data_IF_926776801823
#
_entry.id   IF_926776801823
#
_cell.length_a   1.000
_cell.length_b   1.000
_cell.length_c   1.000
_cell.angle_alpha   90.00
_cell.angle_beta   90.00
_cell.angle_gamma   90.00
#
_symmetry.space_group_name_H-M   'P 1'
#
loop_
_entity.id
_entity.type
_entity.pdbx_description
1 polymer ?
#
# COMPACT_ATOMS: atom_id res chain seq x y z
N UNK A 1 24.79 11.52 -7.63
CA UNK A 1 23.57 12.92 -7.18
C UNK A 1 22.82 12.51 -6.11
N UNK A 2 21.96 11.63 -6.40
CA UNK A 2 20.57 11.59 -5.15
C UNK A 2 21.42 11.00 -4.04
N UNK A 3 22.06 10.14 -3.57
CA UNK A 3 22.89 10.05 -2.38
C UNK A 3 23.83 11.65 -1.95
N UNK A 4 24.04 12.67 -2.61
CA UNK A 4 24.41 13.31 -2.16
C UNK A 4 23.44 14.88 -2.27
N UNK A 5 22.46 14.47 -2.82
CA UNK A 5 21.07 15.04 -2.10
C UNK A 5 20.66 14.59 -0.31
N UNK A 6 20.61 13.42 -0.28
CA UNK A 6 20.15 12.35 0.81
C UNK A 6 20.97 12.85 2.25
N UNK A 7 22.15 13.13 2.20
CA UNK A 7 23.33 13.76 3.05
C UNK A 7 23.00 14.97 3.52
N UNK A 8 22.14 15.75 2.89
CA UNK A 8 21.92 17.58 3.25
C UNK A 8 21.18 17.19 4.52
N UNK A 9 21.64 18.28 5.24
CA UNK A 9 21.08 18.35 6.67
C UNK A 9 19.47 18.70 6.93
N UNK A 10 19.30 19.49 5.92
CA UNK A 10 17.66 19.57 5.57
C UNK A 10 16.18 18.79 5.09
N UNK A 11 17.41 17.73 4.35
CA UNK A 11 16.31 16.66 3.84
C UNK A 11 16.52 15.39 4.25
N UNK A 12 15.40 14.94 4.62
CA UNK A 12 13.76 14.82 4.36
C UNK A 12 13.20 15.81 5.69
N UNK A 13 13.90 16.60 6.13
CA UNK A 13 13.13 16.95 7.42
C UNK A 13 12.49 17.56 6.93
N UNK A 14 13.02 18.97 6.22
CA UNK A 14 11.89 19.59 5.69
C UNK A 14 10.74 19.51 5.24
N UNK A 15 10.69 18.52 4.35
CA UNK A 15 9.69 17.63 3.50
C UNK A 15 8.57 16.80 4.74
N UNK A 16 8.93 16.65 5.88
CA UNK A 16 8.53 15.71 6.72
C UNK A 16 7.56 16.96 7.41
N UNK A 17 7.92 17.86 7.44
CA UNK A 17 7.14 19.34 8.31
C UNK A 17 6.26 19.50 7.43
N UNK A 18 6.35 20.06 5.68
CA UNK A 18 5.98 20.64 4.82
C UNK A 18 4.53 19.61 5.04
N UNK A 19 4.95 18.34 5.01
CA UNK A 19 3.55 17.17 4.90
C UNK A 19 3.03 17.00 6.17
N UNK A 20 3.55 17.51 7.20
CA UNK A 20 2.74 17.79 8.48
C UNK A 20 1.76 19.06 8.15
N UNK A 21 2.58 19.49 7.90
CA UNK A 21 0.94 21.38 7.62
C UNK A 21 -0.19 20.45 6.93
N UNK A 22 0.10 19.93 5.63
CA UNK A 22 -1.02 19.11 4.36
C UNK A 22 -1.38 18.40 4.97
N UNK A 23 -1.04 17.54 6.01
CA UNK A 23 -1.46 16.47 6.22
C UNK A 23 -2.77 17.35 7.59
N UNK A 24 -2.31 18.80 8.14
CA UNK A 24 -3.57 19.03 9.25
C UNK A 24 -4.67 20.04 8.50
N UNK A 25 -3.88 20.45 7.43
CA UNK A 25 -5.25 20.98 6.18
C UNK A 25 -6.13 20.12 5.72
N UNK A 26 -5.77 18.28 5.16
CA UNK A 26 -6.33 17.75 5.48
C UNK A 26 -7.70 17.14 5.90
N UNK A 27 -7.28 17.51 7.13
CA UNK A 27 -8.11 16.35 8.27
C UNK A 27 -8.64 17.72 8.53
N UNK A 28 -8.71 19.17 8.61
CA UNK A 28 -9.28 20.61 9.08
C UNK A 28 -10.79 20.43 7.68
N UNK A 29 -10.09 20.59 6.84
CA UNK A 29 -11.24 20.28 5.45
C UNK A 29 -12.07 19.24 5.51
N UNK A 30 -11.51 18.13 6.19
CA UNK A 30 -12.45 16.87 6.14
C UNK A 30 -13.21 17.13 7.71
N UNK A 31 -13.11 17.72 8.57
CA UNK A 31 -13.60 17.66 9.58
C UNK A 31 -15.31 18.72 9.24
N UNK A 32 -14.52 19.87 8.79
CA UNK A 32 -15.59 20.89 8.11
C UNK A 32 -16.88 20.35 7.49
N UNK A 33 -16.71 18.91 6.79
CA UNK A 33 -17.66 18.57 5.81
C UNK A 33 -18.51 17.11 6.36
N UNK A 34 -19.78 17.19 6.62
CA UNK A 34 -20.21 16.30 6.92
C UNK A 34 -21.90 15.59 6.51
N UNK A 35 -22.06 14.84 5.85
CA UNK A 35 -23.36 14.21 5.30
C UNK A 35 -23.71 12.75 5.46
N UNK A 36 -25.03 12.37 5.82
CA UNK A 36 -25.72 11.41 6.11
C UNK A 36 -26.33 10.66 4.56
N UNK A 37 -26.72 11.79 3.49
CA UNK A 37 -27.46 11.40 2.03
C UNK A 37 -25.94 10.40 1.45
N UNK A 38 -26.38 9.34 0.90
CA UNK A 38 -25.62 8.64 0.13
C UNK A 38 -25.68 9.10 -1.44
N UNK A 39 -26.63 10.01 -1.92
CA UNK A 39 -26.28 10.38 -3.09
C UNK A 39 -25.68 11.90 -3.29
N UNK A 40 -25.60 13.09 -2.37
CA UNK A 40 -24.53 14.03 -1.83
C UNK A 40 -23.26 13.28 -1.41
N UNK A 41 -23.10 12.57 -0.91
CA UNK A 41 -21.43 11.94 -0.37
C UNK A 41 -20.71 11.42 -1.79
N UNK A 42 -21.74 11.20 -2.74
CA UNK A 42 -21.24 10.62 -4.25
C UNK A 42 -19.98 11.69 -5.12
N UNK A 43 -21.10 13.35 -4.40
CA UNK A 43 -20.41 14.29 -5.09
C UNK A 43 -19.75 14.84 -4.28
N UNK A 44 -19.59 14.94 -2.87
CA UNK A 44 -19.00 15.51 -1.76
C UNK A 44 -17.85 14.84 -1.90
N UNK A 45 -17.30 13.59 -1.89
CA UNK A 45 -16.25 12.74 -1.72
C UNK A 45 -15.07 13.73 -2.72
N UNK A 46 -15.99 14.08 -4.39
CA UNK A 46 -14.77 14.54 -5.12
C UNK A 46 -14.78 16.29 -4.91
N UNK A 47 -15.60 16.51 -4.48
CA UNK A 47 -15.69 18.48 -4.09
C UNK A 47 -14.69 19.08 -3.02
N UNK A 48 -14.76 18.25 -2.12
CA UNK A 48 -14.44 18.28 -0.55
C UNK A 48 -12.53 18.21 -0.63
N UNK A 49 -11.93 19.43 -0.49
CA UNK A 49 -10.21 19.14 -0.66
C UNK A 49 -9.25 18.03 0.19
N UNK A 50 -9.74 17.81 1.14
CA UNK A 50 -9.01 17.11 1.92
C UNK A 50 -9.82 15.84 1.20
N UNK A 51 -11.09 14.63 0.86
CA UNK A 51 -11.47 13.52 0.71
C UNK A 51 -11.13 13.67 -0.28
N UNK A 52 -10.83 14.55 -1.79
CA UNK A 52 -10.23 14.68 -3.16
C UNK A 52 -8.54 14.34 -2.93
N UNK A 53 -7.92 15.01 -2.11
CA UNK A 53 -6.27 15.10 -2.37
C UNK A 53 -6.15 13.65 -1.67
N UNK A 54 -6.48 13.18 -0.79
CA UNK A 54 -7.00 12.01 -0.02
C UNK A 54 -6.27 10.89 -0.77
N UNK A 55 -7.62 10.89 -1.21
CA UNK A 55 -8.10 9.64 -1.89
C UNK A 55 -8.07 9.69 -3.53
N UNK A 56 -7.86 10.86 -4.35
CA UNK A 56 -7.64 10.80 -5.63
C UNK A 56 -6.68 10.92 -6.29
N UNK A 57 -5.62 11.52 -5.23
CA UNK A 57 -4.59 12.17 -5.94
C UNK A 57 -2.76 11.62 -4.53
N UNK A 58 -3.17 11.74 -3.44
CA UNK A 58 -2.38 11.62 -2.26
C UNK A 58 -2.02 9.60 -2.66
N UNK A 59 -3.30 8.71 -2.04
CA UNK A 59 -3.16 7.15 -2.60
C UNK A 59 -2.97 7.19 -3.53
N UNK A 60 -3.32 7.26 -4.90
CA UNK A 60 -2.81 6.87 -6.11
C UNK A 60 -1.36 7.26 -6.15
N UNK A 61 -0.36 8.27 -5.81
CA UNK A 61 0.69 8.80 -5.64
C UNK A 61 1.73 7.80 -5.37
N UNK A 62 0.94 7.54 -3.54
CA UNK A 62 1.83 6.98 -2.91
C UNK A 62 2.37 5.67 -3.76
N UNK A 63 0.75 4.94 -4.41
CA UNK A 63 1.31 3.44 -4.60
C UNK A 63 1.95 3.40 -6.08
N UNK A 64 2.12 4.69 -6.78
CA UNK A 64 2.74 4.54 -7.54
C UNK A 64 4.37 4.61 -7.62
N UNK A 65 4.52 5.76 -6.49
CA UNK A 65 6.13 5.77 -5.90
C UNK A 65 6.45 4.41 -5.24
N UNK A 66 5.54 3.69 -4.51
CA UNK A 66 5.98 2.64 -3.82
C UNK A 66 6.64 1.55 -5.49
N UNK A 67 5.74 1.24 -5.88
CA UNK A 67 5.51 0.26 -7.26
C UNK A 67 7.46 0.98 -8.02
N UNK A 68 7.81 1.93 -8.05
CA UNK A 68 8.87 2.29 -9.41
C UNK A 68 9.97 3.28 -8.36
N UNK A 69 9.50 3.46 -7.34
CA UNK A 69 10.88 4.04 -6.32
C UNK A 69 10.82 3.73 -4.87
N UNK A 70 10.01 2.96 -4.74
CA UNK A 70 9.94 2.25 -3.57
C UNK A 70 9.28 2.99 -2.43
N UNK A 71 10.00 2.79 -1.12
CA UNK A 71 9.06 3.59 0.20
C UNK A 71 9.28 5.09 0.36
N UNK A 72 9.52 5.73 -0.66
CA UNK A 72 9.74 7.12 -0.74
C UNK A 72 8.84 7.83 0.14
N UNK A 73 7.58 7.66 -0.10
CA UNK A 73 6.86 8.34 0.55
C UNK A 73 6.93 7.98 2.28
N UNK A 74 7.17 6.91 2.86
CA UNK A 74 7.48 6.67 4.02
C UNK A 74 9.29 7.65 4.98
N UNK A 75 9.74 8.63 3.63
CA UNK A 75 10.68 9.17 3.64
C UNK A 75 10.26 10.56 4.51
N UNK A 76 9.09 11.14 3.60
CA UNK A 76 8.57 12.43 4.02
C UNK A 76 7.35 12.14 4.79
N UNK A 77 6.65 10.67 4.92
CA UNK A 77 5.53 10.86 5.81
C UNK A 77 5.51 11.35 7.35
N UNK A 78 4.45 12.47 7.13
CA UNK A 78 4.58 13.01 8.98
C UNK A 78 4.61 12.12 9.69
N UNK A 79 3.55 11.11 10.12
CA UNK A 79 3.68 9.99 11.11
C UNK A 79 5.12 9.26 11.24
N UNK A 80 5.97 9.29 10.61
CA UNK A 80 7.30 9.02 11.01
C UNK A 80 8.07 10.09 11.77
N UNK A 81 8.04 11.30 11.16
CA UNK A 81 7.96 12.38 12.77
C UNK A 81 7.21 12.29 13.37
N UNK A 82 6.20 12.44 13.64
CA UNK A 82 5.33 12.07 15.07
C UNK A 82 5.84 10.66 15.71
N UNK A 83 5.37 9.78 15.07
CA UNK A 83 6.47 8.62 15.60
C UNK A 83 7.79 8.55 16.50
N UNK A 84 8.91 9.02 15.76
CA UNK A 84 10.46 9.17 16.04
C UNK A 84 10.22 10.14 17.19
N UNK A 85 9.57 11.25 17.51
CA UNK A 85 9.12 11.99 18.50
C UNK A 85 8.83 11.18 19.61
N UNK A 86 7.90 10.66 19.94
CA UNK A 86 6.96 10.13 21.01
C UNK A 86 8.03 8.92 21.25
N UNK A 87 8.79 8.20 20.27
CA UNK A 87 9.80 7.04 20.74
C UNK A 87 10.89 7.29 21.42
N UNK A 88 11.27 8.87 21.52
CA UNK A 88 12.36 9.62 22.00
C UNK A 88 12.29 9.49 23.08
N UNK A 89 10.82 10.30 23.55
CA UNK A 89 10.77 10.49 24.92
C UNK A 89 9.73 9.80 25.56
N UNK A 90 9.36 8.86 25.00
CA UNK A 90 8.07 7.91 25.52
C UNK A 90 8.86 6.98 26.36
N UNK A 91 8.05 5.17 27.10
CA UNK A 91 8.89 4.67 27.76
C UNK A 91 9.73 3.64 27.64
N UNK A 92 9.79 3.40 26.03
CA UNK A 92 10.49 2.25 25.41
C UNK A 92 10.61 0.95 25.53
N UNK A 93 9.63 0.78 26.12
CA UNK A 93 9.01 -0.67 26.12
C UNK A 93 9.81 -1.60 25.20
N UNK A 94 10.08 -3.10 25.91
CA UNK A 94 10.63 -4.14 24.64
C UNK A 94 9.19 -4.47 24.06
N UNK A 95 9.10 -4.47 22.48
CA UNK A 95 7.95 -5.42 22.29
C UNK A 95 7.42 -7.13 22.29
N UNK A 96 5.97 -7.02 22.88
CA UNK A 96 5.90 -8.09 22.67
C UNK A 96 5.66 -8.75 21.54
N UNK A 97 6.09 -10.55 21.70
CA UNK A 97 5.75 -11.59 20.52
C UNK A 97 5.08 -11.21 19.40
N UNK A 98 3.45 -10.95 19.79
CA UNK A 98 2.64 -11.01 18.81
C UNK A 98 2.58 -9.42 17.99
N UNK A 99 3.32 -8.57 18.55
CA UNK A 99 3.72 -7.24 17.57
C UNK A 99 4.93 -7.87 16.45
N UNK A 100 5.89 -8.21 16.86
CA UNK A 100 7.21 -8.78 15.86
C UNK A 100 6.53 -9.65 15.07
N UNK A 101 5.47 -10.31 14.92
CA UNK A 101 4.72 -11.86 14.60
C UNK A 101 4.11 -11.35 12.93
N UNK A 102 3.78 -9.86 12.77
CA UNK A 102 3.20 -9.01 11.77
C UNK A 102 1.53 -9.02 11.70
N UNK A 103 1.08 -9.97 13.07
CA UNK A 103 -0.52 -10.29 12.77
C UNK A 103 -1.16 -8.65 13.35
N UNK A 104 -0.33 -8.06 14.57
CA UNK A 104 -0.70 -6.26 14.44
C UNK A 104 -1.19 -5.80 13.45
N UNK A 105 0.19 -5.57 12.51
CA UNK A 105 -0.63 -4.91 10.87
C UNK A 105 -1.84 -5.83 10.32
N UNK A 106 -1.77 -6.58 10.12
CA UNK A 106 -2.70 -7.55 9.68
C UNK A 106 -4.21 -7.55 10.05
N UNK A 107 -4.27 -7.46 11.22
CA UNK A 107 -5.62 -6.98 11.64
C UNK A 107 -6.09 -5.81 11.68
N UNK A 108 -4.80 -4.84 12.02
CA UNK A 108 -5.26 -3.27 11.63
C UNK A 108 -5.57 -2.93 10.84
N UNK A 109 -5.16 -3.74 9.60
CA UNK A 109 -5.71 -2.97 8.10
C UNK A 109 -7.12 -4.00 8.10
N UNK A 110 -7.12 -5.33 8.53
CA UNK A 110 -8.76 -5.68 8.29
C UNK A 110 -9.52 -5.47 9.12
N UNK A 111 -9.35 -4.12 10.20
CA UNK A 111 -10.03 -3.51 11.67
C UNK A 111 -10.25 -2.26 9.92
N UNK A 112 -9.72 -1.85 9.71
CA UNK A 112 -9.91 -0.77 8.46
C UNK A 112 -10.54 -0.71 7.30
N UNK A 113 -10.27 -2.14 6.64
CA UNK A 113 -11.03 -2.34 6.05
C UNK A 113 -12.71 -2.77 5.96
N UNK A 114 -13.04 -3.61 7.28
CA UNK A 114 -14.24 -4.21 8.00
C UNK A 114 -14.72 -2.76 8.14
N UNK A 115 -14.30 -2.52 9.45
CA UNK A 115 -14.92 -1.09 10.20
C UNK A 115 -14.59 0.19 9.28
N UNK A 116 -13.60 0.74 9.05
CA UNK A 116 -13.53 1.72 8.04
C UNK A 116 -14.35 2.15 6.74
N UNK A 117 -13.82 1.05 6.13
CA UNK A 117 -14.80 1.35 4.63
C UNK A 117 -15.77 0.68 4.20
N UNK A 118 -16.35 -0.56 5.09
CA UNK A 118 -17.75 -0.82 4.61
C UNK A 118 -18.62 -0.67 5.69
N UNK A 119 -18.02 0.24 7.52
CA UNK A 119 -18.80 -0.07 8.49
C UNK A 119 -19.16 2.08 8.06
N UNK A 120 -17.72 2.55 7.97
CA UNK A 120 -17.95 4.18 8.09
C UNK A 120 -18.15 4.63 7.11
N UNK A 121 -17.66 4.29 5.86
CA UNK A 121 -17.06 4.72 4.31
C UNK A 121 -16.78 6.03 4.47
N UNK A 122 -15.39 5.24 5.05
CA UNK A 122 -14.09 6.76 4.95
C UNK A 122 -13.97 7.17 4.10
N UNK A 123 -14.11 6.60 2.82
CA UNK A 123 -13.42 6.83 1.64
C UNK A 123 -14.61 8.05 0.51
N UNK A 124 -15.79 8.10 1.39
CA UNK A 124 -17.02 9.03 0.63
C UNK A 124 -16.87 10.09 1.11
N UNK A 125 -17.33 9.94 3.25
CA UNK A 125 -17.27 11.21 3.87
C UNK A 125 -16.11 11.44 4.64
N UNK A 126 -15.75 12.90 3.98
CA UNK A 126 -14.88 13.73 4.50
C UNK A 126 -14.75 13.97 5.75
N UNK A 127 -15.48 13.72 6.82
CA UNK A 127 -15.69 13.81 8.11
C UNK A 127 -14.91 12.53 8.63
N UNK A 128 -15.28 11.35 8.32
CA UNK A 128 -14.95 10.14 8.34
C UNK A 128 -13.82 9.91 8.26
N UNK A 129 -13.45 10.23 7.02
CA UNK A 129 -11.66 10.33 6.19
C UNK A 129 -10.67 11.34 7.23
N UNK A 130 -10.72 12.35 7.91
CA UNK A 130 -10.37 12.99 9.15
C UNK A 130 -9.96 12.31 10.10
N UNK A 131 -11.09 11.53 10.93
CA UNK A 131 -11.10 10.51 11.80
C UNK A 131 -10.72 9.96 11.48
N UNK A 132 -10.60 9.13 10.55
CA UNK A 132 -9.52 7.94 10.07
C UNK A 132 -7.95 8.56 9.93
N UNK A 133 -7.58 9.49 9.59
CA UNK A 133 -6.26 10.46 9.77
C UNK A 133 -6.15 10.43 11.38
N UNK A 134 -6.68 11.07 12.23
CA UNK A 134 -6.65 11.47 13.24
C UNK A 134 -6.12 10.40 14.08
N UNK A 135 -7.17 9.19 13.77
CA UNK A 135 -6.67 7.95 14.51
C UNK A 135 -5.26 7.22 13.80
N UNK A 136 -5.12 7.26 12.98
CA UNK A 136 -3.42 7.16 12.44
C UNK A 136 -2.67 7.86 13.62
N UNK A 137 -2.54 8.85 13.66
CA UNK A 137 -2.33 9.61 13.85
C UNK A 137 -1.94 9.08 16.22
N UNK A 138 -3.37 9.04 16.42
CA UNK A 138 -3.63 8.22 17.88
C UNK A 138 -2.65 7.22 18.24
N UNK A 139 -3.33 6.42 17.54
CA UNK A 139 -2.17 5.03 17.45
C UNK A 139 -0.92 5.15 16.90
N UNK A 140 -0.05 5.97 16.09
CA UNK A 140 1.30 6.32 15.92
C UNK A 140 1.86 6.36 17.65
N UNK A 141 0.87 8.11 18.25
CA UNK A 141 1.35 8.39 19.83
C UNK A 141 1.59 7.47 20.66
N UNK A 142 0.54 6.53 20.46
CA UNK A 142 0.27 5.53 21.50
C UNK A 142 1.68 4.53 21.68
N UNK A 143 1.69 3.92 20.13
CA UNK A 143 2.77 2.86 19.89
C UNK A 143 3.63 3.39 19.84
N UNK A 144 4.10 4.60 19.50
CA UNK A 144 5.59 5.13 19.63
C UNK A 144 5.93 5.68 21.83
N UNK A 145 4.69 6.36 22.34
CA UNK A 145 5.21 6.57 23.64
C UNK A 145 5.64 5.47 24.72
N UNK A 146 4.91 4.30 23.94
CA UNK A 146 5.02 3.03 25.12
C UNK A 146 6.10 2.27 24.62
N UNK A 147 6.24 1.64 22.97
CA UNK A 147 7.71 0.89 22.68
C UNK A 147 8.82 1.58 22.08
N UNK A 148 9.73 0.72 22.24
CA UNK A 148 11.26 1.36 22.18
C UNK A 148 11.00 1.55 19.75
N UNK A 149 12.12 2.54 19.48
CA UNK A 149 12.28 2.28 17.83
C UNK A 149 11.12 3.08 17.36
N UNK A 150 10.94 2.86 15.91
CA UNK A 150 9.74 3.13 15.21
C UNK A 150 9.19 2.32 14.99
N UNK A 151 8.27 1.75 16.10
CA UNK A 151 7.59 0.16 16.08
C UNK A 151 6.49 0.16 15.14
N UNK A 152 5.70 2.24 15.20
CA UNK A 152 4.22 1.99 14.40
C UNK A 152 4.71 1.92 12.84
N UNK A 153 6.00 2.27 12.44
CA UNK A 153 6.07 2.27 11.35
C UNK A 153 6.61 0.72 10.73
N UNK A 154 7.14 0.22 11.51
CA UNK A 154 7.91 -1.30 11.66
C UNK A 154 6.79 -2.62 11.46
N UNK A 155 5.58 -2.14 12.53
CA UNK A 155 4.71 -3.28 12.99
C UNK A 155 3.57 -3.19 13.53
N UNK A 156 2.75 -1.91 12.95
CA UNK A 156 1.78 -1.60 13.15
C UNK A 156 1.01 -1.05 11.67
N UNK A 157 1.78 -0.36 11.21
CA UNK A 157 1.53 0.79 10.06
C UNK A 157 1.04 -0.30 9.19
N UNK A 158 -0.22 -0.22 8.44
CA UNK A 158 -0.79 -1.02 7.24
C UNK A 158 -0.33 -0.41 6.23
N UNK A 159 -0.40 1.31 5.85
CA UNK A 159 -0.26 1.65 4.61
C UNK A 159 1.50 0.98 4.48
N UNK A 160 2.11 1.42 5.24
CA UNK A 160 3.34 0.92 5.82
C UNK A 160 3.80 -0.03 5.18
N UNK A 161 3.07 -1.35 5.49
CA UNK A 161 3.16 -2.79 5.11
C UNK A 161 2.58 -2.43 3.30
N UNK A 162 1.69 -2.24 3.20
CA UNK A 162 1.17 -2.41 1.63
C UNK A 162 2.29 -2.04 0.42
N UNK A 163 2.98 -1.10 1.15
CA UNK A 163 4.02 0.06 0.27
C UNK A 163 5.11 -1.14 0.28
N UNK A 164 5.61 -1.69 1.29
CA UNK A 164 6.55 -2.83 1.37
C UNK A 164 6.14 -4.05 0.51
N UNK A 165 5.13 -4.19 0.62
CA UNK A 165 5.11 -5.57 -0.68
C UNK A 165 5.18 -4.56 -2.48
N UNK A 166 5.34 -3.39 -2.57
CA UNK A 166 5.25 -2.88 -3.76
C UNK A 166 6.40 -2.47 -3.85
N UNK A 167 7.25 -2.12 -2.71
CA UNK A 167 8.36 -1.51 -2.99
C UNK A 167 8.96 -2.77 -3.87
N UNK A 168 9.12 -3.82 -3.61
CA UNK A 168 10.07 -4.87 -4.19
C UNK A 168 10.05 -4.85 -5.75
N UNK A 169 9.10 -3.95 -6.64
CA UNK A 169 9.18 -3.55 -7.49
C UNK A 169 9.98 -2.52 -8.51
N UNK A 170 10.79 -1.89 -7.03
CA UNK A 170 10.87 -0.83 -7.87
C UNK A 170 12.65 -0.34 -8.64
N UNK A 171 12.64 0.00 -9.41
CA UNK A 171 14.04 0.25 -9.57
C UNK A 171 15.03 1.18 -9.18
N UNK A 172 14.80 1.11 -7.55
CA UNK A 172 15.94 1.94 -6.81
C UNK A 172 15.74 1.38 -5.38
N UNK A 173 16.86 0.83 -4.83
CA UNK A 173 16.72 0.27 -3.52
C UNK A 173 17.82 0.78 -2.53
N UNK A 174 17.63 0.76 -1.26
CA UNK A 174 18.67 0.93 -0.39
C UNK A 174 19.86 -0.34 0.04
N UNK A 175 21.04 0.22 -0.98
CA UNK A 175 22.06 -0.96 -0.78
C UNK A 175 23.14 -0.62 -0.38
N UNK A 176 24.37 -1.52 0.43
CA UNK A 176 25.75 -1.09 0.43
C UNK A 176 26.57 -0.97 -1.09
N UNK A 177 27.41 0.17 -1.07
CA UNK A 177 28.68 0.03 -1.95
C UNK A 177 29.86 -0.72 -2.31
N UNK A 178 30.06 -0.85 -0.83
CA UNK A 178 31.42 -1.82 -0.70
C UNK A 178 31.24 -2.63 1.01
N UNK A 179 31.24 -3.86 0.05
CA UNK A 179 30.50 -4.59 1.60
C UNK A 179 31.58 -4.40 2.79
N UNK A 180 33.18 -5.01 2.12
CA UNK A 180 34.60 -4.79 3.16
C UNK A 180 34.56 -3.53 4.11
N UNK A 181 33.89 -2.42 3.84
CA UNK A 181 33.65 -1.17 4.50
C UNK A 181 32.81 -1.35 5.54
N UNK A 182 31.97 -2.11 5.71
CA UNK A 182 30.82 -2.06 6.39
C UNK A 182 31.52 -3.48 7.60
N UNK A 183 31.93 -4.36 7.03
CA UNK A 183 32.56 -5.38 7.64
C UNK A 183 33.73 -4.72 8.51
N UNK A 184 34.45 -4.07 8.11
CA UNK A 184 35.68 -3.73 8.86
C UNK A 184 35.17 -1.80 10.04
N UNK A 185 33.90 -1.86 9.47
CA UNK A 185 33.37 -0.42 10.38
C UNK A 185 33.43 -0.89 11.87
N UNK A 186 34.19 -0.04 12.92
CA UNK A 186 34.17 -0.37 14.38
C UNK A 186 33.05 0.62 14.64
N UNK A 187 32.82 1.75 14.13
CA UNK A 187 32.06 2.98 14.85
C UNK A 187 30.45 2.51 14.66
N UNK A 188 29.94 1.62 14.17
CA UNK A 188 28.68 1.22 13.50
C UNK A 188 27.45 1.88 14.49
N UNK A 189 27.82 3.59 13.67
CA UNK A 189 26.94 4.72 13.82
C UNK A 189 25.36 4.27 13.25
N UNK A 190 25.80 3.58 12.03
CA UNK A 190 24.71 3.10 11.78
C UNK A 190 22.79 2.58 12.58
N UNK A 191 23.56 1.40 13.21
CA UNK A 191 22.71 0.94 14.71
C UNK A 191 23.08 1.32 16.22
N UNK A 192 23.96 2.13 16.13
CA UNK A 192 24.24 2.38 17.34
C UNK A 192 23.08 3.20 18.22
N UNK A 193 22.57 2.88 19.51
CA UNK A 193 21.97 3.23 20.35
C UNK A 193 21.75 4.71 20.47
N UNK A 194 22.61 5.51 20.93
CA UNK A 194 23.08 6.79 20.88
C UNK A 194 21.98 7.61 20.07
N UNK A 195 22.46 7.07 18.73
CA UNK A 195 21.97 8.14 17.70
C UNK A 195 20.75 7.81 17.09
N UNK A 196 19.86 6.44 17.77
CA UNK A 196 18.50 6.00 17.10
C UNK A 196 17.89 6.85 16.87
N UNK A 197 17.64 7.73 18.26
CA UNK A 197 16.55 9.03 17.98
C UNK A 197 16.20 10.06 17.49
N UNK A 198 17.70 10.80 17.03
CA UNK A 198 17.86 11.41 16.61
C UNK A 198 16.56 12.12 15.23
N UNK A 199 16.29 13.27 15.18
CA UNK A 199 15.62 13.32 13.98
C UNK A 199 16.14 13.12 12.68
N UNK A 200 17.26 13.39 12.58
CA UNK A 200 17.67 13.42 11.13
C UNK A 200 19.14 12.81 11.07
N UNK A 201 19.85 12.70 11.45
CA UNK A 201 21.04 11.85 11.32
C UNK A 201 20.81 10.77 12.39
N UNK A 202 20.36 9.59 12.29
CA UNK A 202 19.79 8.37 13.39
C UNK A 202 20.01 7.40 12.67
N UNK A 203 20.44 6.91 13.48
CA UNK A 203 20.31 5.06 13.16
C UNK A 203 19.17 4.51 12.75
N UNK A 204 19.21 2.91 12.49
CA UNK A 204 17.73 2.18 11.83
C UNK A 204 16.88 2.43 13.07
N UNK A 205 15.97 2.80 12.98
CA UNK A 205 14.84 2.71 13.85
C UNK A 205 13.60 1.60 13.85
N UNK A 206 13.67 0.94 12.29
CA UNK A 206 13.57 -0.19 12.27
C UNK A 206 13.82 -1.74 12.23
N UNK A 207 14.28 -2.36 13.07
CA UNK A 207 15.22 -3.45 13.11
C UNK A 207 15.98 -3.60 11.94
N UNK A 208 16.68 -2.91 11.04
CA UNK A 208 17.30 -3.33 10.48
C UNK A 208 18.74 -2.88 10.88
N UNK A 209 19.58 -3.69 10.06
CA UNK A 209 21.03 -3.55 10.26
C UNK A 209 21.34 -2.97 8.64
N UNK A 210 21.65 -1.86 7.94
CA UNK A 210 21.63 -1.24 6.78
C UNK A 210 22.73 -2.13 5.94
N UNK A 211 23.87 -2.78 6.64
CA UNK A 211 24.44 -3.35 5.90
C UNK A 211 24.00 -4.76 5.07
N UNK A 212 22.71 -5.11 5.88
CA UNK A 212 22.58 -6.38 5.30
C UNK A 212 20.86 -6.54 4.64
N UNK A 213 21.20 -5.02 4.45
CA UNK A 213 19.71 -5.04 3.38
C UNK A 213 19.68 -5.56 1.80
N UNK A 214 19.23 -6.64 1.51
CA UNK A 214 18.52 -7.26 0.29
C UNK A 214 17.62 -6.88 -0.07
N UNK A 215 16.39 -6.24 0.01
CA UNK A 215 15.25 -5.98 -0.16
C UNK A 215 14.49 -4.71 0.32
N UNK A 216 13.60 -4.25 -0.41
CA UNK A 216 12.91 -2.97 -0.12
C UNK A 216 12.13 -3.08 0.69
N UNK A 217 11.40 -4.03 1.06
CA UNK A 217 10.04 -4.49 1.68
C UNK A 217 10.48 -3.90 3.41
N UNK A 218 11.27 -3.89 3.95
CA UNK A 218 11.91 -3.32 5.11
C UNK A 218 11.91 -1.81 5.46
N UNK A 219 12.65 -1.42 4.64
CA UNK A 219 13.34 -0.68 4.94
C UNK A 219 12.61 0.70 4.56
N UNK A 220 12.59 1.64 5.67
CA UNK A 220 11.23 3.11 5.28
C UNK A 220 12.07 4.27 4.63
N UNK A 221 13.69 4.22 4.35
CA UNK A 221 14.38 5.08 2.97
C UNK A 221 14.44 6.02 3.94
N UNK A 222 14.48 6.45 5.38
CA UNK A 222 14.10 7.67 6.05
C UNK A 222 16.04 8.45 5.86
N UNK A 223 16.99 7.72 5.49
CA UNK A 223 18.33 8.09 4.95
C UNK A 223 19.08 8.29 6.54
N UNK A 224 18.40 7.98 7.42
CA UNK A 224 19.36 8.42 8.51
C UNK A 224 20.76 7.89 8.76
N UNK A 225 20.85 6.31 8.40
CA UNK A 225 21.85 5.59 8.35
C UNK A 225 22.85 6.13 7.21
N UNK A 226 22.55 6.40 6.07
CA UNK A 226 23.52 7.44 5.42
C UNK A 226 24.59 8.74 6.03
N UNK A 227 23.20 9.36 6.44
CA UNK A 227 24.13 10.38 7.66
C UNK A 227 24.64 10.12 8.98
N UNK A 228 24.41 9.11 9.85
CA UNK A 228 25.16 8.58 10.07
C UNK A 228 26.15 8.18 10.07
N UNK A 229 26.21 7.53 9.29
CA UNK A 229 27.97 6.80 8.78
C UNK A 229 28.91 7.97 8.32
N UNK A 230 28.02 9.10 7.65
CA UNK A 230 29.14 10.10 7.16
C UNK A 230 29.63 11.04 8.52
N UNK A 231 28.50 11.57 9.11
CA UNK A 231 28.96 12.42 9.91
C UNK A 231 29.90 11.66 11.45
N UNK A 232 29.21 10.62 12.07
CA UNK A 232 29.92 9.80 12.94
C UNK A 232 31.07 8.67 12.71
N UNK A 233 32.09 9.19 12.69
CA UNK A 233 33.39 8.88 12.18
C UNK A 233 34.77 8.29 13.18
N UNK A 234 35.08 7.53 13.73
CA UNK A 234 36.11 7.81 15.01
C UNK A 234 37.44 8.11 14.09
N UNK A 235 37.45 7.05 13.10
CA UNK A 235 38.53 7.61 11.95
C UNK A 235 38.38 7.96 10.52
N UNK A 236 38.68 8.97 9.74
CA UNK A 236 38.07 9.24 8.28
C UNK A 236 38.11 8.42 7.69
N UNK A 237 37.37 8.00 7.24
CA UNK A 237 37.44 7.45 5.62
C UNK A 237 36.56 7.74 4.44
N UNK A 238 37.46 7.39 3.54
CA UNK A 238 36.71 8.00 2.40
C UNK A 238 35.88 7.38 1.41
N UNK A 239 35.57 6.30 2.02
CA UNK A 239 34.51 5.30 0.83
C UNK A 239 33.26 5.17 2.09
N UNK A 240 33.26 6.37 2.99
CA UNK A 240 32.19 6.61 4.02
C UNK A 240 31.54 8.00 2.92
N UNK A 241 29.84 7.92 2.71
CA UNK A 241 29.30 7.14 3.16
C UNK A 241 28.50 5.99 2.54
N UNK A 242 28.29 4.38 3.38
CA UNK A 242 28.51 3.70 2.76
C UNK A 242 27.10 2.42 3.07
N UNK A 243 26.18 3.12 3.63
CA UNK A 243 24.84 2.79 2.23
C UNK A 243 24.08 3.86 1.44
N UNK A 244 23.87 3.50 0.38
CA UNK A 244 22.65 4.52 -0.25
C UNK A 244 22.16 4.31 -1.06
N UNK A 245 20.96 4.47 -1.61
CA UNK A 245 19.96 4.37 -3.13
C UNK A 245 21.25 3.90 -3.88
N UNK A 246 20.68 2.94 -4.56
CA UNK A 246 21.23 2.20 -5.51
C UNK A 246 20.58 1.75 -6.65
N UNK A 247 20.38 1.73 -8.15
CA UNK A 247 19.82 1.25 -9.18
C UNK A 247 19.49 -0.40 -9.45
N UNK A 248 18.69 -1.26 -8.67
CA UNK A 248 18.90 -2.36 -8.57
C UNK A 248 17.63 -2.95 -9.82
N UNK A 249 17.45 -2.26 -10.74
CA UNK A 249 16.47 -2.95 -12.20
C UNK A 249 15.09 -3.24 -11.36
N UNK A 250 14.14 -3.14 -12.55
CA UNK A 250 12.77 -3.85 -11.78
C UNK A 250 12.53 -4.83 -11.58
N UNK A 251 11.65 -5.32 -10.21
CA UNK A 251 11.00 -6.62 -9.76
C UNK A 251 12.34 -7.32 -9.41
N UNK A 252 13.36 -6.95 -9.45
CA UNK A 252 14.66 -7.64 -9.02
C UNK A 252 14.61 -8.05 -7.44
N UNK A 253 14.24 -7.73 -6.39
CA UNK A 253 13.18 -7.63 -5.01
C UNK A 253 12.29 -8.76 -5.17
N UNK A 254 11.67 -8.80 -5.26
CA UNK A 254 10.13 -9.91 -5.97
C UNK A 254 11.03 -10.79 -6.14
N UNK A 255 12.15 -11.12 -7.15
CA UNK A 255 12.37 -12.45 -7.76
C UNK A 255 13.37 -13.18 -6.77
N UNK A 256 13.47 -12.60 -5.24
CA UNK A 256 14.40 -13.11 -4.66
C UNK A 256 13.93 -14.35 -4.23
N UNK A 257 12.00 -14.22 -4.65
CA UNK A 257 10.99 -15.53 -3.91
C UNK A 257 11.51 -15.45 -2.41
N UNK A 258 11.29 -14.42 -1.55
CA UNK A 258 11.30 -15.08 0.11
C UNK A 258 9.85 -15.74 0.19
N UNK A 259 9.79 -16.32 1.20
CA UNK A 259 8.42 -17.24 1.20
C UNK A 259 7.64 -16.22 2.08
N UNK A 260 6.01 -15.99 2.14
CA UNK A 260 5.64 -15.39 2.49
C UNK A 260 5.54 -15.70 4.02
N UNK A 261 5.17 -14.52 4.95
CA UNK A 261 5.20 -15.34 6.56
C UNK A 261 3.44 -15.46 6.32
N UNK A 262 2.87 -16.55 7.70
CA UNK A 262 1.26 -16.48 7.66
C UNK A 262 0.82 -15.07 7.67
N UNK A 263 0.89 -14.25 8.54
CA UNK A 263 0.03 -12.89 8.38
C UNK A 263 0.54 -12.03 7.18
N UNK A 264 1.35 -12.28 6.68
CA UNK A 264 1.89 -11.49 5.61
C UNK A 264 1.20 -12.51 4.30
N UNK A 265 0.54 -13.68 4.76
CA UNK A 265 -0.04 -13.83 3.40
C UNK A 265 -1.28 -14.03 3.47
N UNK A 266 -2.32 -13.82 4.85
CA UNK A 266 -3.54 -13.73 4.95
C UNK A 266 -3.61 -11.85 4.59
N UNK A 267 -2.62 -11.16 4.90
CA UNK A 267 -2.82 -9.43 4.20
C UNK A 267 -2.74 -9.29 3.00
N UNK A 268 -1.83 -9.97 2.13
CA UNK A 268 -2.24 -10.38 0.37
C UNK A 268 -3.36 -10.94 0.13
N UNK A 269 -3.93 -11.84 0.76
CA UNK A 269 -5.16 -12.46 0.31
C UNK A 269 -6.50 -11.49 0.26
N UNK A 270 -5.91 -10.65 1.89
CA UNK A 270 -7.09 -9.28 2.14
C UNK A 270 -6.97 -8.46 1.15
N UNK A 271 -5.69 -7.59 0.64
CA UNK A 271 -5.61 -7.46 -0.12
C UNK A 271 -6.11 -7.47 -1.56
N UNK A 272 -5.58 -8.91 -1.61
CA UNK A 272 -6.53 -9.52 -3.05
C UNK A 272 -7.82 -8.92 -3.01
N UNK A 273 -8.59 -9.32 -2.31
CA UNK A 273 -10.25 -9.08 -2.21
C UNK A 273 -10.36 -7.31 -2.16
N UNK A 274 -9.69 -6.82 -1.48
CA UNK A 274 -9.55 -5.23 -1.67
C UNK A 274 -9.83 -4.95 -2.99
N UNK A 275 -8.61 -5.14 -3.75
CA UNK A 275 -8.22 -4.93 -5.16
C UNK A 275 -9.51 -5.47 -6.22
N UNK A 276 -9.92 -6.23 -6.10
CA UNK A 276 -11.26 -6.57 -6.94
C UNK A 276 -12.26 -6.14 -6.71
N UNK A 277 -12.60 -5.63 -5.86
CA UNK A 277 -13.66 -4.54 -5.21
C UNK A 277 -13.62 -3.10 -5.98
N UNK A 278 -11.97 -2.69 -5.56
CA UNK A 278 -11.76 -1.22 -6.33
C UNK A 278 -12.19 -1.55 -7.75
N UNK A 279 -11.85 -2.66 -8.67
CA UNK A 279 -11.68 -2.66 -10.15
C UNK A 279 -12.84 -2.47 -10.50
N UNK A 280 -13.62 -3.57 -9.45
CA UNK A 280 -15.01 -3.95 -9.87
C UNK A 280 -16.33 -3.40 -9.80
N UNK A 281 -15.90 -2.27 -9.09
CA UNK A 281 -17.18 -1.36 -8.58
C UNK A 281 -16.74 -0.16 -9.63
N UNK A 282 -15.64 0.08 -10.56
CA UNK A 282 -16.15 0.64 -11.43
C UNK A 282 -16.84 0.67 -12.86
N UNK A 283 -17.38 -0.54 -12.93
CA UNK A 283 -18.28 -0.95 -14.15
C UNK A 283 -19.82 -1.56 -13.57
N UNK A 284 -20.58 -1.36 -13.92
CA UNK A 284 -21.75 -1.25 -13.44
C UNK A 284 -22.47 -3.52 -13.34
N UNK A 285 -22.15 -3.72 -14.32
CA UNK A 285 -22.15 -5.40 -14.76
C UNK A 285 -21.15 -6.16 -13.04
N UNK A 286 -19.96 -5.41 -13.09
CA UNK A 286 -19.24 -6.11 -12.45
C UNK A 286 -19.49 -6.15 -11.01
N UNK A 287 -19.74 -4.62 -10.57
CA UNK A 287 -20.68 -4.24 -9.10
C UNK A 287 -21.87 -4.66 -9.15
N UNK A 288 -22.73 -5.16 -9.58
CA UNK A 288 -23.61 -5.71 -9.47
C UNK A 288 -23.30 -7.68 -9.22
N UNK A 289 -22.66 -8.16 -9.88
CA UNK A 289 -21.60 -9.45 -9.28
C UNK A 289 -21.06 -9.34 -8.05
N UNK A 290 -20.25 -8.25 -7.67
CA UNK A 290 -19.34 -8.51 -6.16
C UNK A 290 -20.51 -8.49 -5.42
N UNK A 291 -21.69 -7.70 -5.47
CA UNK A 291 -22.61 -7.21 -4.72
C UNK A 291 -23.74 -8.29 -4.50
N UNK A 292 -24.03 -9.47 -5.68
CA UNK A 292 -24.92 -10.62 -5.54
C UNK A 292 -24.98 -11.05 -4.60
N UNK A 293 -23.74 -11.79 -3.81
CA UNK A 293 -23.55 -12.77 -3.01
C UNK A 293 -23.77 -12.51 -1.71
N UNK A 294 -23.42 -11.20 -1.27
CA UNK A 294 -23.56 -10.12 -0.41
C UNK A 294 -25.26 -9.80 0.12
N UNK A 295 -25.30 -9.32 -1.39
CA UNK A 295 -27.45 -8.85 -0.99
C UNK A 295 -28.06 -10.18 -1.17
N UNK A 296 -27.73 -11.29 -1.56
CA UNK A 296 -28.28 -12.56 -1.47
C UNK A 296 -28.63 -13.14 0.06
N UNK A 297 -27.19 -13.37 0.62
CA UNK A 297 -26.81 -13.53 2.21
C UNK A 297 -27.50 -12.35 3.31
N UNK A 298 -27.49 -11.16 3.35
CA UNK A 298 -28.32 -9.98 3.91
C UNK A 298 -29.56 -9.58 3.62
N UNK A 299 -30.69 -10.42 2.24
CA UNK A 299 -31.68 -10.62 2.08
C UNK A 299 -32.27 -11.51 2.75
N UNK A 300 -31.85 -12.44 3.21
CA UNK A 300 -32.28 -13.93 3.55
C UNK A 300 -32.01 -14.21 5.26
N UNK A 301 -31.13 -13.72 5.25
CA UNK A 301 -31.19 -13.21 6.76
C UNK A 301 -31.68 -12.10 7.10
N UNK A 302 -32.67 -11.43 6.74
CA UNK A 302 -33.24 -10.13 6.92
C UNK A 302 -32.40 -9.63 7.74
N UNK A 303 -31.31 -9.04 7.34
CA UNK A 303 -30.35 -8.12 8.14
C UNK A 303 -30.58 -6.65 8.10
N UNK A 304 -30.79 -6.06 8.72
CA UNK A 304 -31.67 -4.52 8.93
C UNK A 304 -30.88 -3.69 9.48
N UNK A 305 -29.35 -3.88 10.02
CA UNK A 305 -28.55 -3.06 10.70
C UNK A 305 -27.11 -3.03 9.58
N UNK A 306 -27.38 -1.70 9.37
CA UNK A 306 -26.74 -1.59 8.30
C UNK A 306 -25.35 -1.32 8.68
N UNK A 307 -24.42 -1.34 9.59
CA UNK A 307 -23.15 -1.96 10.08
C UNK A 307 -22.91 -3.23 10.21
N UNK A 308 -23.87 -4.26 10.36
CA UNK A 308 -24.01 -6.09 10.11
C UNK A 308 -23.90 -6.27 8.78
N UNK A 309 -24.59 -5.55 8.20
CA UNK A 309 -24.60 -5.76 6.68
C UNK A 309 -23.21 -5.37 6.01
N UNK A 310 -22.70 -3.97 6.55
CA UNK A 310 -21.18 -4.40 6.46
C UNK A 310 -20.31 -5.00 6.24
N UNK A 311 -20.13 -5.44 7.34
CA UNK A 311 -19.55 -6.73 7.88
C UNK A 311 -19.89 -7.96 7.31
N UNK A 312 -20.75 -8.12 6.93
CA UNK A 312 -21.36 -9.40 5.83
C UNK A 312 -20.31 -9.30 4.70
N UNK A 313 -20.85 -8.25 4.24
CA UNK A 313 -20.12 -7.61 2.89
C UNK A 313 -18.81 -7.64 2.55
N UNK A 314 -17.96 -6.80 4.06
CA UNK A 314 -16.65 -7.05 3.97
C UNK A 314 -16.20 -8.68 4.00
N UNK A 315 -16.87 -9.22 4.36
CA UNK A 315 -16.19 -10.90 5.02
C UNK A 315 -15.95 -11.66 3.41
N UNK A 316 -17.70 -11.59 3.05
CA UNK A 316 -17.77 -12.38 1.51
C UNK A 316 -16.61 -11.60 0.38
N UNK A 317 -16.27 -10.13 0.22
CA UNK A 317 -15.68 -9.47 -0.44
C UNK A 317 -14.27 -9.67 -0.45
N UNK A 318 -13.64 -9.70 1.36
CA UNK A 318 -12.65 -9.46 1.31
C UNK A 318 -11.82 -10.80 1.72
N UNK A 319 -12.35 -11.71 2.36
CA UNK A 319 -12.61 -13.04 2.92
C UNK A 319 -12.60 -14.27 1.92
N UNK A 320 -13.57 -14.63 1.78
CA UNK A 320 -14.17 -15.62 1.21
C UNK A 320 -14.16 -15.45 0.18
N UNK A 321 -14.74 -14.19 -1.46
CA UNK A 321 -14.36 -14.59 -2.22
C UNK A 321 -12.69 -14.39 -3.22
N UNK A 322 -11.54 -14.28 -2.29
CA UNK A 322 -10.40 -13.92 -2.54
C UNK A 322 -9.66 -15.46 -2.70
N UNK A 323 -10.18 -16.04 -1.14
CA UNK A 323 -9.95 -17.06 -0.39
C UNK A 323 -10.46 -18.28 -1.61
N UNK A 324 -11.40 -18.26 -2.26
CA UNK A 324 -12.01 -19.31 -2.87
C UNK A 324 -11.47 -19.09 -3.99
N UNK A 325 -10.94 -17.84 -4.81
CA UNK A 325 -10.16 -18.00 -5.97
C UNK A 325 -8.57 -18.47 -5.83
N UNK A 326 -8.07 -17.97 -4.77
CA UNK A 326 -6.56 -18.36 -4.36
C UNK A 326 -6.63 -19.55 -4.23
N UNK A 327 -7.80 -20.22 -3.94
CA UNK A 327 -7.76 -22.17 -3.46
C UNK A 327 -7.73 -22.79 -5.20
N UNK A 328 -8.43 -22.49 -5.55
CA UNK A 328 -8.75 -22.76 -7.04
C UNK A 328 -7.89 -23.54 -7.46
N UNK A 329 -6.30 -22.82 -7.84
CA UNK A 329 -5.50 -23.23 -8.85
C UNK A 329 -4.81 -24.50 -7.75
N UNK A 330 -4.81 -24.25 -6.37
CA UNK A 330 -4.41 -25.62 -5.84
C UNK A 330 -5.24 -27.00 -5.76
N UNK A 331 -6.64 -26.81 -5.55
CA UNK A 331 -7.40 -27.32 -5.86
C UNK A 331 -7.08 -28.27 -7.10
N UNK A 332 -7.34 -27.62 -7.96
CA UNK A 332 -7.03 -28.11 -9.43
C UNK A 332 -5.54 -29.09 -9.41
N UNK A 333 -4.68 -28.36 -8.72
CA UNK A 333 -2.84 -28.82 -8.72
C UNK A 333 -3.53 -29.93 -8.10
N UNK A 334 -4.17 -30.46 -7.05
CA UNK A 334 -4.52 -31.68 -5.91
C UNK A 334 -5.13 -33.01 -7.07
N UNK A 335 -6.05 -32.60 -7.77
CA UNK A 335 -6.83 -33.32 -8.40
C UNK A 335 -5.94 -33.75 -9.53
N UNK A 336 -5.02 -33.21 -10.08
CA UNK A 336 -3.73 -33.61 -10.67
C UNK A 336 -2.68 -34.48 -10.19
N UNK A 337 -2.92 -34.78 -9.19
CA UNK A 337 -1.39 -35.54 -8.76
C UNK A 337 -0.27 -34.64 -8.50
N UNK A 338 -0.38 -33.46 -8.57
CA UNK A 338 0.59 -32.34 -8.18
C UNK A 338 1.53 -32.66 -6.65
N UNK A 339 0.90 -33.29 -5.95
CA UNK A 339 0.88 -33.32 -4.29
C UNK A 339 1.85 -31.49 -3.48
N UNK A 340 1.23 -31.14 -3.82
CA UNK A 340 1.42 -29.85 -3.16
C UNK A 340 0.87 -29.69 -2.02
N UNK A 341 1.57 -29.48 -0.52
CA UNK A 341 0.78 -29.45 0.66
C UNK A 341 0.38 -27.87 0.55
N UNK A 342 -0.84 -27.37 0.96
CA UNK A 342 -1.44 -26.17 1.26
C UNK A 342 -0.90 -25.12 1.57
N UNK A 343 -0.30 -25.59 2.09
CA UNK A 343 0.58 -24.51 3.34
C UNK A 343 1.83 -24.24 2.31
N UNK A 344 2.33 -25.15 1.70
CA UNK A 344 3.54 -24.74 0.96
C UNK A 344 2.97 -24.11 -0.28
N UNK A 345 1.85 -24.34 -0.72
CA UNK A 345 1.50 -23.59 -1.93
C UNK A 345 1.41 -22.12 -1.46
N UNK A 346 0.50 -22.08 -0.42
CA UNK A 346 0.23 -20.47 -0.36
C UNK A 346 1.64 -19.70 0.51
N UNK A 347 2.06 -20.39 1.23
CA UNK A 347 3.47 -19.54 1.32
C UNK A 347 4.91 -19.59 0.68
N UNK A 348 4.84 -20.50 0.03
CA UNK A 348 5.61 -19.99 -1.48
C UNK A 348 5.32 -19.83 -2.94
N UNK A 349 4.20 -19.88 -3.46
CA UNK A 349 3.17 -19.49 -4.63
C UNK A 349 2.21 -18.04 -4.42
N UNK A 350 1.86 -18.23 -3.09
CA UNK A 350 1.33 -16.79 -2.72
C UNK A 350 1.49 -15.63 -3.48
N UNK A 351 3.12 -15.73 -3.15
CA UNK A 351 3.89 -14.31 -3.73
C UNK A 351 3.63 -13.90 -5.66
N UNK A 352 2.97 -14.58 -5.87
CA UNK A 352 2.84 -14.94 -7.57
C UNK A 352 1.38 -13.89 -7.78
N UNK A 353 0.65 -13.59 -6.46
CA UNK A 353 -0.91 -13.09 -6.84
C UNK A 353 -0.19 -11.69 -6.70
N UNK A 354 1.07 -11.20 -6.10
CA UNK A 354 1.17 -9.47 -5.74
C UNK A 354 1.57 -9.10 -7.23
N UNK A 355 2.37 -8.99 -8.53
CA UNK A 355 2.30 -8.41 -9.50
C UNK A 355 1.20 -8.10 -9.86
N UNK A 356 -0.38 -9.24 -9.82
CA UNK A 356 -1.43 -8.90 -10.45
C UNK A 356 -2.18 -7.70 -9.59
N UNK A 357 -1.69 -7.90 -7.90
CA UNK A 357 -2.04 -7.09 -7.35
C UNK A 357 -2.27 -5.62 -7.32
N UNK A 358 -0.67 -5.69 -7.68
CA UNK A 358 0.17 -4.44 -7.96
C UNK A 358 -0.17 -3.64 -9.01
N UNK A 359 -0.90 -4.57 -10.23
CA UNK A 359 -0.90 -3.75 -11.28
C UNK A 359 -2.06 -3.46 -11.36
N UNK A 360 -3.50 -4.20 -10.76
CA UNK A 360 -4.68 -3.49 -10.74
C UNK A 360 -4.87 -2.53 -9.61
N UNK A 361 -3.84 -2.34 -8.69
CA UNK A 361 -4.20 -0.73 -8.48
C UNK A 361 -3.68 0.33 -8.75
N UNK A 362 -2.69 -0.17 -9.41
CA UNK A 362 -1.67 0.51 -10.34
C UNK A 362 -3.05 1.50 -10.88
N UNK A 363 -3.70 0.72 -11.86
CA UNK A 363 -4.57 0.91 -12.93
C UNK A 363 -5.77 1.73 -12.03
N UNK A 364 -6.07 1.34 -10.92
CA UNK A 364 -7.30 1.97 -10.12
C UNK A 364 -6.30 3.56 -9.99
N UNK A 365 -5.72 3.47 -9.31
CA UNK A 365 -4.40 4.88 -8.97
C UNK A 365 -4.82 5.71 -10.38
N UNK A 366 -4.25 5.22 -11.91
CA UNK A 366 -4.48 5.95 -12.98
C UNK A 366 -5.93 6.51 -13.46
N UNK A 367 -6.44 5.37 -13.26
CA UNK A 367 -8.03 5.70 -13.68
C UNK A 367 -9.03 7.33 -12.57
N UNK A 368 -8.40 7.03 -10.89
CA UNK A 368 -8.94 7.57 -10.48
C UNK A 368 -8.48 8.87 -10.21
N UNK A 369 -7.10 8.99 -10.59
CA UNK A 369 -6.35 10.37 -10.68
C UNK A 369 -7.19 11.37 -12.03
N UNK A 370 -7.26 10.85 -12.99
CA UNK A 370 -7.26 11.38 -14.50
C UNK A 370 -8.73 11.51 -14.21
N UNK A 371 -9.71 10.41 -14.35
CA UNK A 371 -11.24 10.98 -13.82
C UNK A 371 -11.76 12.13 -12.96
N UNK A 372 -10.83 12.89 -11.85
CA UNK A 372 -11.10 13.35 -11.31
C UNK A 372 -10.57 14.90 -11.21
N UNK A 373 -9.88 14.86 -12.43
CA UNK A 373 -9.25 16.39 -12.72
C UNK A 373 -10.03 17.61 -13.12
N UNK A 374 -11.38 17.40 -13.75
CA UNK A 374 -12.17 18.09 -13.94
C UNK A 374 -12.80 18.71 -12.83
N UNK A 375 -12.68 18.33 -11.68
CA UNK A 375 -13.08 19.06 -9.64
C UNK A 375 -12.07 19.96 -9.56
N UNK A 376 -11.03 20.11 -10.08
CA UNK A 376 -9.80 21.13 -9.34
C UNK A 376 -10.47 22.10 -10.07
N UNK A 377 -10.85 22.66 -11.12
CA UNK A 377 -11.50 24.21 -11.17
C UNK A 377 -12.59 24.65 -10.04
N UNK A 378 -13.23 23.85 -9.62
CA UNK A 378 -14.14 24.17 -8.40
C UNK A 378 -13.63 23.84 -6.81
N UNK A 379 -12.21 23.49 -7.15
CA UNK A 379 -11.89 22.91 -5.34
C UNK A 379 -11.04 23.78 -4.58
N UNK A 380 -11.01 24.75 -4.91
CA UNK A 380 -10.39 26.16 -4.37
C UNK A 380 -11.39 27.13 -3.66
N UNK A 381 -12.38 26.98 -4.65
CA UNK A 381 -13.99 28.30 -4.45
C UNK A 381 -14.78 27.88 -3.66
N UNK A 382 -14.36 26.41 -3.11
CA UNK A 382 -15.52 25.98 -1.91
C UNK A 382 -14.82 24.50 -1.53
N UNK A 383 -13.57 25.34 -0.47
CA UNK A 383 -12.59 23.96 0.53
C UNK A 383 -13.19 22.96 0.93
N UNK A 384 -14.31 23.50 1.41
CA UNK A 384 -15.23 22.58 2.00
C UNK A 384 -16.19 21.33 1.26
N UNK A 385 -16.72 21.63 -0.26
CA UNK A 385 -17.07 21.24 -1.19
C UNK A 385 -18.47 20.79 -1.32
N UNK A 386 -18.90 21.26 -0.31
CA UNK A 386 -20.70 21.45 0.15
C UNK A 386 -21.48 22.27 -0.58
N UNK A 387 -21.18 23.44 -0.76
CA UNK A 387 -21.73 23.76 -1.86
C UNK A 387 -21.44 23.69 -3.47
N UNK A 388 -20.23 23.12 -3.68
CA UNK A 388 -20.23 22.65 -5.08
C UNK A 388 -20.55 21.63 -5.25
N UNK A 389 -20.88 20.74 -4.34
CA UNK A 389 -21.46 19.40 -4.46
C UNK A 389 -23.32 19.67 -4.68
N UNK A 390 -23.79 20.38 -3.89
CA UNK A 390 -25.27 20.36 -3.87
C UNK A 390 -25.50 21.43 -5.51
N UNK A 391 -24.71 22.53 -5.91
CA UNK A 391 -24.43 22.98 -7.43
C UNK A 391 -24.62 22.01 -8.35
N UNK A 392 -23.45 20.67 -8.23
CA UNK A 392 -23.66 19.88 -9.17
C UNK A 392 -24.57 18.83 -9.58
N UNK A 393 -25.23 18.98 -8.22
CA UNK A 393 -26.56 17.75 -7.92
C UNK A 393 -27.93 18.72 -8.48
N UNK A 394 -27.58 19.60 -8.20
CA UNK A 394 -28.87 21.12 -8.82
C UNK A 394 -28.67 21.29 -10.62
N UNK A 395 -27.63 20.47 -10.81
CA UNK A 395 -26.60 20.73 -12.65
C UNK A 395 -26.80 22.14 -12.63
N UNK A 396 -26.02 22.90 -11.93
CA UNK A 396 -26.04 24.59 -12.06
C UNK A 396 -24.40 24.34 -12.40
N UNK A 397 -23.82 23.61 -11.97
CA UNK A 397 -22.25 22.77 -12.68
C UNK A 397 -22.04 21.83 -13.02
N UNK A 398 -21.82 21.85 -14.39
CA UNK A 398 -21.87 20.62 -15.13
C UNK A 398 -20.15 19.87 -15.08
N UNK A 399 -19.66 18.82 -14.85
CA UNK A 399 -18.67 18.36 -14.52
C UNK A 399 -18.27 17.60 -15.89
N UNK A 400 -17.32 17.99 -16.40
CA UNK A 400 -16.67 17.62 -18.01
C UNK A 400 -16.57 16.36 -17.93
N UNK A 401 -16.49 16.10 -18.63
CA UNK A 401 -16.47 14.23 -19.25
C UNK A 401 -14.75 14.34 -19.73
N UNK A 402 -14.50 13.14 -18.94
CA UNK A 402 -12.92 12.40 -20.08
C UNK A 402 -13.24 12.81 -22.06
N UNK A 403 -12.62 13.82 -22.23
CA UNK A 403 -11.61 13.73 -23.32
C UNK A 403 -11.74 11.87 -23.62
N UNK A 404 -12.31 11.90 -25.78
CA UNK A 404 -12.16 10.41 -25.95
C UNK A 404 -10.51 9.89 -26.31
N UNK A 405 -9.92 10.65 -26.49
CA UNK A 405 -8.60 10.44 -27.13
C UNK A 405 -7.86 9.85 -25.47
N UNK A 406 -8.17 10.46 -24.24
CA UNK A 406 -7.65 10.66 -22.87
C UNK A 406 -8.34 9.43 -22.26
N UNK A 407 -9.54 9.32 -22.62
CA UNK A 407 -10.06 7.83 -22.20
C UNK A 407 -10.05 6.74 -23.15
N UNK A 408 -9.34 6.55 -24.35
CA UNK A 408 -8.71 5.62 -25.18
C UNK A 408 -7.09 5.26 -24.60
N UNK A 409 -6.58 6.20 -24.35
CA UNK A 409 -5.33 6.23 -23.74
C UNK A 409 -5.40 5.63 -22.20
N UNK A 410 -6.14 6.08 -21.16
CA UNK A 410 -6.21 4.87 -20.42
C UNK A 410 -6.58 3.94 -20.44
N UNK A 411 -7.13 3.38 -21.42
CA UNK A 411 -7.51 2.54 -21.44
C UNK A 411 -6.40 1.38 -22.15
N UNK A 412 -5.39 1.67 -22.89
CA UNK A 412 -4.42 1.07 -23.40
C UNK A 412 -3.71 0.67 -22.47
N UNK A 413 -2.89 1.77 -21.35
CA UNK A 413 -2.36 1.91 -20.22
C UNK A 413 -2.51 0.93 -19.22
N UNK A 414 -3.87 0.77 -18.93
CA UNK A 414 -4.29 -0.11 -18.19
C UNK A 414 -4.52 -1.77 -18.87
N UNK A 415 -4.88 -2.07 -20.03
CA UNK A 415 -4.90 -3.22 -20.72
C UNK A 415 -3.11 -3.52 -20.54
N UNK A 416 -2.50 -2.90 -20.70
CA UNK A 416 -0.73 -2.89 -20.82
C UNK A 416 -0.31 -3.56 -19.30
N UNK A 417 -1.19 -2.53 -18.32
CA UNK A 417 -0.61 -3.25 -16.90
C UNK A 417 -0.98 -4.30 -16.15
N UNK A 418 -2.08 -4.48 -16.63
CA UNK A 418 -2.67 -5.12 -16.49
C UNK A 418 -1.95 -7.52 -17.15
N UNK A 419 -1.66 -6.78 -18.62
CA UNK A 419 -0.95 -7.51 -19.38
C UNK A 419 0.82 -7.75 -18.49
N UNK A 420 1.07 -6.78 -18.26
CA UNK A 420 2.47 -6.88 -17.56
C UNK A 420 2.66 -7.44 -16.06
N UNK A 421 1.79 -7.54 -15.14
CA UNK A 421 1.24 -7.65 -14.10
C UNK A 421 0.91 -9.47 -14.05
N UNK A 422 0.56 -9.87 -15.29
CA UNK A 422 0.15 -11.37 -15.73
C UNK A 422 1.23 -12.10 -15.71
N UNK A 423 1.94 -11.30 -16.99
CA UNK A 423 3.61 -11.89 -17.57
C UNK A 423 4.44 -12.13 -16.16
N UNK A 424 4.74 -10.81 -15.22
CA UNK A 424 5.81 -11.09 -14.41
C UNK A 424 5.24 -12.18 -13.37
N UNK A 425 4.04 -12.47 -13.04
CA UNK A 425 3.29 -13.57 -11.88
C UNK A 425 3.74 -14.74 -12.83
N UNK A 426 3.33 -14.94 -14.02
CA UNK A 426 4.19 -15.71 -14.91
C UNK A 426 5.63 -16.42 -14.39
N UNK A 427 6.19 -15.45 -14.90
CA UNK A 427 7.85 -15.45 -14.42
C UNK A 427 8.36 -15.44 -13.06
N UNK A 428 7.70 -14.96 -11.99
CA UNK A 428 7.63 -15.69 -10.25
C UNK A 428 7.53 -17.04 -10.31
N UNK A 429 6.25 -17.61 -11.31
CA UNK A 429 5.79 -19.09 -11.11
C UNK A 429 7.13 -19.66 -11.78
N UNK A 430 7.49 -19.62 -12.50
CA UNK A 430 8.59 -20.14 -13.63
C UNK A 430 9.74 -20.22 -12.71
N UNK A 431 10.10 -19.05 -11.34
CA UNK A 431 11.74 -18.86 -11.01
C UNK A 431 11.06 -19.94 -9.64
N UNK A 432 10.28 -19.76 -9.51
CA UNK A 432 9.50 -21.15 -8.33
C UNK A 432 9.90 -22.70 -8.26
N UNK A 433 9.12 -22.39 -9.22
CA UNK A 433 9.36 -24.37 -10.07
C UNK A 433 10.70 -24.61 -9.98
N UNK A 434 11.42 -23.71 -10.46
CA UNK A 434 13.23 -23.84 -10.66
C UNK A 434 13.80 -23.90 -9.16
N UNK A 435 13.05 -22.77 -8.43
CA UNK A 435 13.57 -23.08 -7.45
C UNK A 435 13.47 -24.28 -6.46
N UNK A 436 12.37 -24.65 -7.05
CA UNK A 436 11.89 -26.11 -6.03
C UNK A 436 12.61 -27.34 -6.59
N UNK A 437 13.12 -26.99 -7.48
CA UNK A 437 13.64 -28.70 -8.50
C UNK A 437 12.46 -29.09 -9.03
N UNK A 438 11.14 -28.60 -9.11
CA UNK A 438 10.66 -29.15 -10.19
C UNK A 438 9.92 -28.75 -11.37
N UNK A 439 10.87 -29.40 -12.30
CA UNK A 439 11.06 -28.97 -14.11
C UNK A 439 9.55 -29.39 -14.88
N UNK A 440 9.12 -30.20 -13.70
CA UNK A 440 7.50 -30.63 -14.85
C UNK A 440 6.57 -30.87 -14.15
N UNK A 441 6.57 -30.70 -12.71
CA UNK A 441 5.57 -31.72 -12.28
C UNK A 441 4.40 -30.86 -11.24
N UNK A 442 3.75 -29.53 -11.87
CA UNK A 442 3.30 -28.39 -11.16
C UNK A 442 2.75 -27.14 -12.01
N UNK A 443 2.61 -28.08 -13.43
CA UNK A 443 1.68 -27.19 -14.37
C UNK A 443 0.59 -26.36 -13.87
N UNK A 444 0.34 -26.80 -13.28
CA UNK A 444 -1.60 -26.32 -12.28
C UNK A 444 -1.01 -25.02 -11.66
N UNK A 445 0.45 -24.60 -11.03
CA UNK A 445 1.00 -23.48 -10.22
C UNK A 445 0.66 -22.08 -11.98
N UNK A 446 0.65 -22.55 -12.72
CA UNK A 446 0.26 -21.35 -13.82
C UNK A 446 -1.23 -21.27 -14.20
N UNK A 447 -2.19 -22.12 -13.81
CA UNK A 447 -3.37 -21.50 -13.36
C UNK A 447 -3.39 -19.84 -12.19
N UNK A 448 -2.36 -19.50 -11.38
CA UNK A 448 -2.59 -18.70 -10.70
C UNK A 448 -2.95 -17.47 -11.49
N UNK A 449 -1.54 -17.06 -12.62
CA UNK A 449 -1.97 -15.96 -13.21
C UNK A 449 -2.74 -15.76 -14.68
N UNK A 450 -3.57 -17.28 -15.00
CA UNK A 450 -4.48 -17.36 -15.41
C UNK A 450 -5.71 -17.24 -14.76
N UNK A 451 -6.01 -17.32 -14.01
CA UNK A 451 -7.42 -17.41 -13.33
C UNK A 451 -7.49 -16.14 -12.90
N UNK A 452 -6.42 -15.30 -11.69
CA UNK A 452 -6.53 -14.83 -10.52
C UNK A 452 -6.36 -13.28 -12.24
N UNK A 453 -5.36 -13.38 -13.19
CA UNK A 453 -5.18 -12.47 -14.38
C UNK A 453 -6.43 -11.76 -15.05
N UNK A 454 -7.02 -13.15 -15.35
CA UNK A 454 -8.20 -13.14 -16.21
C UNK A 454 -9.74 -12.45 -15.59
N UNK A 455 -9.55 -12.44 -14.21
CA UNK A 455 -10.69 -11.46 -13.72
C UNK A 455 -10.40 -9.59 -13.77
N UNK A 456 -9.25 -9.89 -13.95
CA UNK A 456 -8.98 -8.45 -14.55
C UNK A 456 -9.32 -8.35 -16.15
N UNK A 457 -8.40 -9.02 -16.81
CA UNK A 457 -7.88 -8.78 -18.29
C UNK A 457 -9.09 -8.72 -18.79
N UNK A 458 -10.43 -9.79 -18.35
CA UNK A 458 -11.49 -10.01 -19.24
C UNK A 458 -12.20 -8.61 -19.04
N UNK A 459 -12.44 -8.54 -17.92
CA UNK A 459 -13.74 -6.89 -16.85
C UNK A 459 -12.80 -6.01 -17.87
N UNK A 460 -11.48 -5.87 -18.03
CA UNK A 460 -11.44 -4.48 -18.91
C UNK A 460 -11.12 -4.45 -20.01
N UNK A 461 -11.08 -5.86 -21.05
CA UNK A 461 -11.45 -5.80 -22.24
C UNK A 461 -12.93 -5.77 -22.51
N UNK A 462 -13.62 -6.25 -22.01
CA UNK A 462 -15.64 -6.06 -22.04
C UNK A 462 -16.05 -4.98 -22.30
N UNK A 463 -15.46 -4.19 -20.79
CA UNK A 463 -15.82 -2.66 -20.08
C UNK A 463 -15.07 -1.86 -21.28
N UNK A 464 -13.80 -1.74 -21.60
CA UNK A 464 -12.89 -0.84 -22.11
C UNK A 464 -12.62 -0.75 -23.61
N UNK A 465 -13.28 -1.68 -24.17
CA UNK A 465 -12.97 -2.18 -25.71
C UNK A 465 -14.43 -2.55 -26.23
N UNK A 466 -15.43 -3.14 -25.25
CA UNK A 466 -16.41 -3.89 -26.28
C UNK A 466 -16.20 -4.77 -26.72
N UNK A 467 -15.51 -6.17 -26.48
CA UNK A 467 -14.74 -6.90 -26.89
C UNK A 467 -15.41 -8.26 -26.12
#
# INVERSE_FOLDING_TARGET
MINRFLSKWYFPVSLKYISLVAYIVLIVTGLMAYSTDAEFLKQLRNTNLGNLIVWSYWWPAIIILAIFFGRIWCMVCPVELITTYFAKIGLKQKRPKWLLSGWAITIFYIIILFVGIQGFAIHRNPFFMAIYLLMIVGVSIIIGSIYEKNTFCRYVCPVGYLLGLYSRFSFFGWRVKNRSVCDTCKDKSCIHKRYQYNLNAKSCGVDLYPANITDNANCILCAGCLKTCNEYQSEINTNRPNPGIKYIGFVNDLFQLKPLKIAEMVFVLVVSGFVISEIWSEWSLTDSYLNYLPNLVIKTLSIDNKFIAGLIKGTIIFGILPMLIWLLPWIISNLTKAGIKIKDYFLNYGIAFIPIIAAAHLDKSILKSTSRIPYFYHLFDDITGLSTAQKIIDNEIVIQQTPLWLNVCISIIMTAIIGVGIYLSFKVIRLQNQKQGFDKSVKSTYLIPILYGSIFLIMLLIWRWNM
#
